data_IF_850720010707
#
_entry.id   IF_850720010707
#
_cell.length_a   1.000
_cell.length_b   1.000
_cell.length_c   1.000
_cell.angle_alpha   90.00
_cell.angle_beta   90.00
_cell.angle_gamma   90.00
#
_symmetry.space_group_name_H-M   'P 1'
#
loop_
_entity.id
_entity.type
_entity.pdbx_description
1 polymer ?
#
# COMPACT_ATOMS: atom_id res chain seq x y z
N UNK A 1 -18.26 12.69 -1.64
CA UNK A 1 -19.26 13.25 -2.54
C UNK A 1 -20.62 12.59 -2.56
N UNK A 2 -21.84 13.38 -2.41
CA UNK A 2 -22.87 13.31 -2.01
C UNK A 2 -23.65 12.89 -3.57
N UNK A 3 -23.30 13.85 -4.33
CA UNK A 3 -24.40 13.43 -5.93
C UNK A 3 -25.24 13.61 -5.97
N UNK A 4 -25.93 15.03 -5.46
CA UNK A 4 -27.44 15.40 -5.38
C UNK A 4 -28.18 14.59 -4.73
N UNK A 5 -27.22 13.47 -3.71
CA UNK A 5 -28.30 13.32 -2.27
C UNK A 5 -28.35 14.84 -1.40
N UNK A 6 -29.26 14.56 -0.16
CA UNK A 6 -28.91 15.72 0.99
C UNK A 6 -27.34 16.10 1.15
N UNK A 7 -26.90 17.21 1.53
CA UNK A 7 -25.53 17.30 2.06
C UNK A 7 -25.20 16.54 3.65
N UNK A 8 -23.90 15.38 3.24
CA UNK A 8 -24.08 14.50 4.36
C UNK A 8 -24.76 13.55 4.30
N UNK A 9 -25.34 13.08 3.81
CA UNK A 9 -26.54 11.68 3.98
C UNK A 9 -25.69 10.85 3.22
N UNK A 10 -25.19 10.53 1.92
CA UNK A 10 -24.28 9.67 1.51
C UNK A 10 -22.99 9.19 1.44
N UNK A 11 -22.28 10.68 1.18
CA UNK A 11 -20.31 10.17 1.17
C UNK A 11 -19.93 10.18 2.60
N UNK A 12 -20.35 11.09 3.56
CA UNK A 12 -20.00 11.18 5.18
C UNK A 12 -20.44 9.65 5.77
N UNK A 13 -21.14 8.88 5.35
CA UNK A 13 -21.56 7.88 6.03
C UNK A 13 -20.73 6.61 5.74
N UNK A 14 -20.75 6.77 3.93
CA UNK A 14 -19.22 5.92 3.59
C UNK A 14 -17.94 5.90 4.00
N UNK A 15 -17.86 7.03 3.91
CA UNK A 15 -16.66 7.67 4.53
C UNK A 15 -16.24 7.00 6.38
N UNK A 16 -17.16 6.99 6.95
CA UNK A 16 -17.37 6.59 8.48
C UNK A 16 -16.98 5.35 8.18
N UNK A 17 -17.93 4.45 7.34
CA UNK A 17 -17.42 3.12 7.13
C UNK A 17 -15.72 2.87 6.78
N UNK A 18 -15.21 3.52 5.79
CA UNK A 18 -14.16 3.16 5.48
C UNK A 18 -12.77 3.86 6.43
N UNK A 19 -13.02 4.26 7.26
CA UNK A 19 -12.37 4.71 8.85
C UNK A 19 -12.84 3.98 9.91
N UNK A 20 -13.67 3.36 9.73
CA UNK A 20 -13.87 2.18 11.05
C UNK A 20 -13.21 1.19 10.73
N UNK A 21 -13.16 0.97 9.58
CA UNK A 21 -12.35 -0.29 9.42
C UNK A 21 -10.97 -0.27 8.43
N UNK A 22 -10.67 1.13 8.96
CA UNK A 22 -9.05 1.29 9.05
C UNK A 22 -8.46 1.37 7.89
N UNK A 23 -9.10 1.31 6.70
CA UNK A 23 -8.70 0.58 5.23
C UNK A 23 -8.18 2.08 4.68
N UNK A 24 -7.34 2.00 3.95
CA UNK A 24 -7.01 2.91 2.72
C UNK A 24 -6.85 2.67 1.49
N UNK A 25 -6.17 3.46 0.55
CA UNK A 25 -6.09 3.06 -0.89
C UNK A 25 -7.64 2.89 -1.34
N UNK A 26 -8.65 2.75 -1.22
CA UNK A 26 -9.73 2.34 -1.43
C UNK A 26 -10.55 3.39 -2.36
N UNK A 27 -11.79 2.82 -3.15
CA UNK A 27 -12.83 3.43 -3.71
C UNK A 27 -14.22 2.83 -3.56
N UNK A 28 -15.39 3.37 -3.00
CA UNK A 28 -16.74 3.33 -2.26
C UNK A 28 -17.46 3.88 -3.26
N UNK A 29 -18.30 3.08 -4.10
CA UNK A 29 -19.20 3.63 -5.03
C UNK A 29 -20.66 3.01 -4.78
N UNK A 30 -20.99 3.59 -4.74
CA UNK A 30 -22.92 4.01 -4.51
C UNK A 30 -23.75 3.91 -5.57
N UNK A 31 -24.40 2.80 -6.03
CA UNK A 31 -25.54 3.65 -7.40
C UNK A 31 -26.93 3.52 -6.77
N UNK A 32 -27.62 4.58 -6.63
CA UNK A 32 -28.88 4.30 -5.99
C UNK A 32 -30.04 4.75 -6.83
N UNK A 33 -31.21 3.84 -6.91
CA UNK A 33 -32.40 3.97 -7.92
C UNK A 33 -33.35 3.91 -7.13
N UNK A 34 -33.94 5.52 -7.50
CA UNK A 34 -35.39 6.41 -7.03
C UNK A 34 -36.62 5.14 -6.64
N UNK A 35 -36.76 4.37 -5.72
CA UNK A 35 -37.92 3.69 -5.73
C UNK A 35 -39.61 3.44 -5.27
N UNK A 36 -39.91 4.97 -5.64
CA UNK A 36 -41.31 5.85 -5.55
C UNK A 36 -41.25 6.31 -4.19
N UNK A 37 -40.50 5.91 -3.10
CA UNK A 37 -40.61 6.66 -1.59
C UNK A 37 -39.39 7.13 -1.37
N UNK A 38 -39.57 8.58 -0.92
CA UNK A 38 -38.60 9.60 0.38
C UNK A 38 -38.28 8.24 1.51
N UNK A 39 -36.90 8.52 1.83
CA UNK A 39 -36.32 7.78 3.23
C UNK A 39 -35.99 8.83 3.80
N UNK A 40 -36.22 10.24 3.75
CA UNK A 40 -35.53 11.28 4.48
C UNK A 40 -33.99 11.01 4.81
N UNK A 41 -33.49 12.11 5.45
CA UNK A 41 -32.07 12.33 5.69
C UNK A 41 -31.47 11.20 6.46
N UNK A 42 -32.19 10.59 7.27
CA UNK A 42 -31.70 9.95 8.28
C UNK A 42 -32.00 8.38 7.81
N UNK A 43 -33.00 7.81 7.08
CA UNK A 43 -33.03 6.99 6.34
C UNK A 43 -31.96 6.90 5.09
N UNK A 44 -31.60 7.60 4.63
CA UNK A 44 -30.38 7.75 3.26
C UNK A 44 -29.01 7.27 4.10
N UNK A 45 -28.89 8.22 5.25
CA UNK A 45 -27.49 7.87 5.77
C UNK A 45 -27.46 6.86 6.72
N UNK A 46 -28.32 5.81 6.84
CA UNK A 46 -28.71 4.55 7.03
C UNK A 46 -28.48 3.98 5.91
N UNK A 47 -28.90 4.01 5.10
CA UNK A 47 -28.66 2.87 3.62
C UNK A 47 -27.24 3.19 2.98
N UNK A 48 -26.76 4.42 2.96
CA UNK A 48 -25.22 4.50 2.37
C UNK A 48 -24.19 3.74 3.53
N UNK A 49 -24.82 3.93 4.83
CA UNK A 49 -23.66 3.49 5.11
C UNK A 49 -23.50 1.95 5.82
N UNK A 50 -24.70 1.71 5.55
CA UNK A 50 -24.94 -0.14 5.62
C UNK A 50 -24.37 -0.90 4.74
N UNK A 51 -25.22 -0.02 2.81
CA UNK A 51 -24.17 -0.50 2.09
C UNK A 51 -22.31 -0.87 2.05
N UNK A 52 -21.87 0.66 2.45
CA UNK A 52 -20.76 0.40 2.30
C UNK A 52 -20.42 -0.97 3.40
N UNK A 53 -20.77 -0.75 4.70
CA UNK A 53 -20.58 -1.92 5.52
C UNK A 53 -20.68 -2.97 4.78
N UNK A 54 -21.45 -3.72 4.28
CA UNK A 54 -21.50 -4.64 4.12
C UNK A 54 -21.04 -5.34 2.55
N UNK A 55 -20.36 -4.13 1.86
CA UNK A 55 -19.49 -4.15 0.85
C UNK A 55 -17.88 -4.57 1.55
N UNK A 56 -17.64 -3.74 2.47
CA UNK A 56 -16.41 -3.72 3.44
C UNK A 56 -15.94 -5.28 3.94
N UNK A 57 -17.07 -5.69 4.45
CA UNK A 57 -17.44 -6.87 5.15
C UNK A 57 -16.85 -8.13 4.21
N UNK A 58 -17.49 -8.21 2.82
CA UNK A 58 -16.88 -9.28 1.78
C UNK A 58 -16.05 -9.16 1.16
N UNK A 59 -15.40 -7.89 1.18
CA UNK A 59 -14.07 -7.49 0.58
C UNK A 59 -13.08 -8.30 1.32
N UNK A 60 -11.94 -8.63 0.47
CA UNK A 60 -10.50 -9.24 0.85
C UNK A 60 -9.60 -8.05 1.35
N UNK A 61 -9.20 -7.59 2.73
CA UNK A 61 -8.97 -6.80 2.50
C UNK A 61 -7.08 -6.91 3.23
N UNK A 62 -6.24 -6.15 2.43
CA UNK A 62 -4.87 -6.93 2.07
C UNK A 62 -3.83 -5.73 3.00
N UNK A 63 -3.23 -6.34 4.28
CA UNK A 63 -2.05 -5.35 4.82
C UNK A 63 -0.77 -5.08 3.35
N UNK A 64 -0.73 -3.59 3.41
CA UNK A 64 0.23 -3.55 3.03
C UNK A 64 1.32 -2.32 3.55
N UNK A 65 2.52 -2.65 3.20
CA UNK A 65 3.87 -1.41 3.17
C UNK A 65 3.78 -0.66 2.44
N UNK A 66 4.29 0.37 2.87
CA UNK A 66 4.95 1.65 1.70
C UNK A 66 6.46 1.15 1.88
N UNK A 67 6.70 0.73 0.43
CA UNK A 67 8.12 0.31 0.07
C UNK A 67 8.87 1.13 -0.47
N UNK A 68 10.44 1.06 -0.92
CA UNK A 68 11.01 2.01 -1.89
C UNK A 68 11.79 0.75 -2.34
N UNK A 69 11.87 1.15 -3.74
CA UNK A 69 13.16 0.13 -4.44
C UNK A 69 14.13 0.60 -3.91
N UNK A 70 15.63 -0.54 -4.11
CA UNK A 70 16.89 -0.11 -4.07
C UNK A 70 17.73 -0.65 -5.07
N UNK A 71 17.97 -0.33 -6.56
CA UNK A 71 18.88 -1.00 -7.00
C UNK A 71 20.68 -1.06 -6.46
N UNK A 72 21.34 -2.15 -5.67
CA UNK A 72 22.18 -2.79 -5.33
C UNK A 72 23.07 -2.92 -6.71
N UNK A 73 24.50 -3.11 -6.96
CA UNK A 73 25.54 -3.23 -7.92
C UNK A 73 26.86 -3.61 -7.27
N UNK A 74 27.45 -4.42 -7.74
CA UNK A 74 28.06 -5.04 -6.72
C UNK A 74 29.06 -6.64 -7.14
N UNK A 75 30.12 -6.52 -7.14
CA UNK A 75 30.92 -7.92 -7.46
C UNK A 75 30.57 -9.33 -6.82
N UNK A 76 30.79 -10.45 -7.74
CA UNK A 76 30.65 -11.65 -7.11
C UNK A 76 31.58 -12.24 -5.65
N UNK A 77 32.29 -11.00 -5.19
CA UNK A 77 33.45 -11.60 -4.07
C UNK A 77 32.10 -11.09 -3.36
N UNK A 78 31.53 -10.15 -3.07
CA UNK A 78 30.55 -9.46 -2.18
C UNK A 78 29.11 -10.60 -2.08
N UNK A 79 28.86 -11.20 -2.89
CA UNK A 79 27.89 -11.73 -3.27
C UNK A 79 26.88 -12.39 -1.80
N UNK A 80 28.09 -13.06 -0.98
CA UNK A 80 27.89 -13.58 0.31
C UNK A 80 27.31 -12.54 1.21
N UNK A 81 28.05 -11.29 1.40
CA UNK A 81 27.99 -10.32 2.36
C UNK A 81 26.46 -10.04 2.03
N UNK A 82 26.31 -9.71 0.83
CA UNK A 82 24.72 -8.49 0.43
C UNK A 82 24.01 -9.63 1.05
N UNK A 83 23.93 -11.29 0.52
CA UNK A 83 22.89 -11.83 0.59
C UNK A 83 22.69 -12.47 2.10
N UNK A 84 23.63 -12.27 3.11
CA UNK A 84 23.34 -12.25 4.38
C UNK A 84 22.68 -10.94 4.90
N UNK A 85 23.28 -9.84 4.58
CA UNK A 85 22.35 -8.75 5.27
C UNK A 85 21.14 -8.80 4.36
N UNK A 86 20.95 -8.99 3.33
CA UNK A 86 18.97 -8.98 2.65
C UNK A 86 18.25 -10.20 3.61
N UNK A 87 19.19 -11.65 3.98
CA UNK A 87 18.55 -12.40 5.00
C UNK A 87 18.12 -12.01 6.44
N UNK A 88 19.46 -11.27 6.88
CA UNK A 88 19.08 -11.52 8.71
C UNK A 88 18.22 -10.30 8.76
N UNK A 89 18.04 -9.17 7.89
CA UNK A 89 16.75 -7.87 7.60
C UNK A 89 15.66 -8.50 6.89
N UNK A 90 15.33 -9.58 6.62
CA UNK A 90 14.34 -9.90 5.83
C UNK A 90 13.57 -9.23 4.41
N UNK A 91 14.66 -9.17 3.80
CA UNK A 91 14.22 -7.97 3.11
C UNK A 91 14.00 -8.94 1.92
N UNK A 92 13.00 -8.22 0.45
CA UNK A 92 12.38 -8.84 -0.53
C UNK A 92 13.67 -8.24 -1.84
N UNK A 93 14.02 -9.25 -2.59
CA UNK A 93 14.45 -9.31 -3.70
C UNK A 93 13.26 -9.11 -5.23
N UNK A 94 13.30 -8.32 -5.47
CA UNK A 94 11.98 -7.83 -6.83
C UNK A 94 12.70 -8.58 -8.06
N UNK A 95 14.30 -8.40 -8.08
CA UNK A 95 14.59 -8.62 -9.46
C UNK A 95 16.02 -8.89 -9.57
N UNK A 96 16.55 -9.56 -10.09
CA UNK A 96 17.87 -9.56 -9.78
C UNK A 96 19.07 -9.74 -11.56
N UNK A 97 19.77 -9.42 -11.21
CA UNK A 97 20.90 -9.65 -13.13
C UNK A 97 22.37 -9.93 -12.47
N UNK A 98 22.31 -11.18 -12.91
CA UNK A 98 24.31 -11.53 -12.66
C UNK A 98 24.86 -11.98 -13.76
N UNK A 99 25.33 -10.97 -14.47
CA UNK A 99 25.86 -10.77 -15.90
C UNK A 99 27.48 -10.48 -15.16
N UNK A 100 28.37 -9.34 -15.51
CA UNK A 100 29.70 -8.97 -15.21
C UNK A 100 29.83 -8.91 -13.92
N UNK A 101 28.72 -7.91 -13.81
CA UNK A 101 28.15 -7.43 -12.34
C UNK A 101 27.26 -8.35 -11.85
N UNK A 102 26.95 -7.72 -10.50
CA UNK A 102 25.50 -8.77 -9.80
C UNK A 102 24.53 -6.93 -9.26
N UNK A 103 23.77 -7.25 -9.77
CA UNK A 103 22.75 -6.47 -9.81
C UNK A 103 21.28 -6.95 -8.81
N UNK A 104 21.06 -6.49 -7.94
CA UNK A 104 19.96 -6.56 -7.19
C UNK A 104 18.81 -5.40 -7.06
N UNK A 105 17.39 -5.65 -7.29
CA UNK A 105 16.63 -4.63 -6.60
C UNK A 105 16.04 -5.48 -5.59
N UNK A 106 16.32 -4.56 -4.74
CA UNK A 106 15.65 -4.71 -3.02
C UNK A 106 14.22 -4.15 -3.15
N UNK A 107 13.37 -4.16 -2.16
CA UNK A 107 12.15 -3.83 -1.63
C UNK A 107 11.93 -3.28 -0.03
N UNK A 108 12.16 -2.51 -0.08
CA UNK A 108 12.72 -2.06 1.93
C UNK A 108 11.30 -0.55 2.04
N UNK A 109 10.79 -1.59 3.06
CA UNK A 109 9.96 -0.68 3.86
C UNK A 109 10.12 0.81 3.79
N UNK A 110 9.43 1.35 3.83
CA UNK A 110 9.73 3.16 4.00
C UNK A 110 10.36 3.52 5.27
N UNK A 111 9.79 3.17 6.36
CA UNK A 111 10.33 3.34 7.76
C UNK A 111 11.98 2.40 7.78
N UNK A 112 12.24 1.38 7.18
CA UNK A 112 13.95 1.18 7.31
C UNK A 112 14.55 1.86 6.02
N UNK A 113 13.75 2.13 5.11
CA UNK A 113 14.75 3.05 3.87
C UNK A 113 16.31 3.66 4.26
N UNK A 114 16.25 4.29 4.89
CA UNK A 114 17.18 5.25 5.65
C UNK A 114 18.07 4.27 6.28
N UNK A 115 17.90 3.58 7.23
CA UNK A 115 19.05 2.56 7.61
C UNK A 115 19.29 1.71 6.80
N UNK A 116 18.58 0.95 5.85
CA UNK A 116 19.43 -0.04 4.86
C UNK A 116 19.45 0.58 3.97
N UNK A 117 19.70 1.58 3.33
CA UNK A 117 20.76 2.33 3.03
C UNK A 117 21.87 2.49 2.98
N UNK A 118 21.91 3.39 4.34
CA UNK A 118 23.45 3.50 5.42
C UNK A 118 23.89 1.96 5.42
N UNK A 119 23.53 0.87 5.69
CA UNK A 119 23.97 -0.48 5.46
C UNK A 119 24.66 -0.47 4.37
N UNK A 120 23.95 -0.55 3.36
CA UNK A 120 24.66 -0.68 1.78
C UNK A 120 25.50 0.13 1.19
N UNK A 121 25.45 1.30 1.41
CA UNK A 121 26.43 2.33 1.47
C UNK A 121 27.81 2.36 1.64
N UNK A 122 27.80 2.03 3.35
CA UNK A 122 29.04 1.52 3.58
C UNK A 122 29.82 0.41 3.48
N UNK A 123 29.37 -0.51 2.79
CA UNK A 123 29.30 -1.59 2.05
C UNK A 123 30.74 -1.22 0.90
N UNK A 124 31.73 -1.08 1.20
CA UNK A 124 33.08 -1.24 0.41
C UNK A 124 32.70 -1.74 -1.10
N UNK A 125 33.02 -1.31 -2.49
CA UNK A 125 32.52 -1.56 -3.53
C UNK A 125 30.81 -2.26 -3.63
N UNK A 126 30.15 -2.13 -2.83
CA UNK A 126 28.45 -1.77 -3.37
C UNK A 126 27.96 -0.56 -3.52
N UNK A 127 27.43 -0.08 -4.74
CA UNK A 127 26.91 1.07 -5.23
C UNK A 127 25.26 1.24 -4.82
N UNK A 128 24.42 1.72 -4.04
CA UNK A 128 23.85 1.61 -4.00
C UNK A 128 22.39 3.19 -4.75
N UNK A 129 21.41 2.56 -4.90
CA UNK A 129 20.47 3.57 -5.73
C UNK A 129 19.01 3.82 -5.48
N UNK A 130 18.49 4.78 -5.55
CA UNK A 130 16.90 4.37 -5.11
C UNK A 130 16.14 4.49 -6.80
N UNK A 131 15.84 3.38 -6.83
CA UNK A 131 14.49 3.36 -8.48
C UNK A 131 13.48 4.24 -8.35
N UNK A 132 14.11 5.25 -9.41
CA UNK A 132 12.73 5.85 -9.57
C UNK A 132 11.26 5.41 -9.86
#
# INVERSE_FOLDING_TARGET
NDDGEPNNSAGMPIYGQIQSFEVTNILIVSVRYFGGTKLGVGGLISAYKTSAQMTLDISNILKKTINIQYKLTFNYDLMNSVMRIIKEKNIEIVNQKLEMDCQYIISVRKNDSQAIFTIFDNLYKVAVKICE
#
